data_IF_061879224021
#
_entry.id   IF_061879224021
#
_cell.length_a   1.000
_cell.length_b   1.000
_cell.length_c   1.000
_cell.angle_alpha   90.00
_cell.angle_beta   90.00
_cell.angle_gamma   90.00
#
_symmetry.space_group_name_H-M   'P 1'
#
loop_
_entity.id
_entity.type
_entity.pdbx_description
1 polymer ?
#
# COMPACT_ATOMS: atom_id res chain seq x y z
N UNK A 1 -7.96 -10.77 6.43
CA UNK A 1 -9.40 -9.99 5.97
C UNK A 1 -9.33 -8.90 5.24
N UNK A 2 -9.81 -8.75 4.18
CA UNK A 2 -9.44 -7.97 2.82
C UNK A 2 -10.84 -7.09 2.52
N UNK A 3 -10.78 -5.67 2.36
CA UNK A 3 -11.81 -5.16 2.22
C UNK A 3 -11.32 -4.30 0.55
N UNK A 4 -12.89 -4.42 0.04
CA UNK A 4 -12.62 -4.21 -1.65
C UNK A 4 -12.80 -2.57 -1.50
N UNK A 5 -11.92 -1.47 -2.05
CA UNK A 5 -11.73 -0.98 -3.08
C UNK A 5 -11.84 -0.18 -3.72
N UNK A 6 -12.96 0.94 -4.44
CA UNK A 6 -12.85 1.40 -5.71
C UNK A 6 -11.66 2.22 -5.80
N UNK A 7 -10.83 2.08 -6.97
CA UNK A 7 -10.05 2.95 -7.51
C UNK A 7 -10.04 3.76 -8.57
N UNK A 8 -10.09 4.72 -8.47
CA UNK A 8 -10.38 5.77 -9.93
C UNK A 8 -9.19 6.64 -10.51
N UNK A 9 -8.32 6.53 -11.51
CA UNK A 9 -7.77 6.95 -11.99
C UNK A 9 -8.59 8.04 -12.96
N UNK A 10 -8.39 9.33 -12.93
CA UNK A 10 -9.32 10.57 -13.26
C UNK A 10 -7.97 12.03 -13.73
N UNK A 11 -9.21 13.01 -13.48
CA UNK A 11 -8.45 14.48 -13.83
C UNK A 11 -9.32 15.16 -12.96
N UNK A 12 -10.45 15.07 -12.07
CA UNK A 12 -10.86 15.73 -11.81
C UNK A 12 -10.77 16.34 -10.23
N UNK A 13 -10.26 17.36 -9.95
CA UNK A 13 -9.80 18.24 -9.37
C UNK A 13 -10.19 18.10 -7.60
N UNK A 14 -11.49 17.92 -7.76
CA UNK A 14 -12.31 18.34 -6.59
C UNK A 14 -12.16 17.35 -5.70
N UNK A 15 -11.70 16.48 -5.76
CA UNK A 15 -10.80 15.83 -4.40
C UNK A 15 -9.73 16.23 -4.11
N UNK A 16 -8.76 17.28 -4.39
CA UNK A 16 -7.90 17.86 -3.82
C UNK A 16 -8.32 19.05 -3.22
N UNK A 17 -7.12 19.73 -2.20
CA UNK A 17 -7.69 20.87 -1.44
C UNK A 17 -7.79 22.05 -2.52
N UNK A 18 -9.01 22.94 -1.93
CA UNK A 18 -9.20 24.02 -2.96
C UNK A 18 -7.91 25.03 -2.96
N UNK A 19 -7.10 24.97 -2.42
CA UNK A 19 -5.99 26.06 -2.68
C UNK A 19 -4.90 24.97 -2.84
N UNK A 20 -4.76 25.10 -4.82
CA UNK A 20 -3.61 24.36 -4.75
C UNK A 20 -1.96 24.54 -4.71
N UNK A 21 -1.51 25.58 -3.97
CA UNK A 21 -0.45 25.39 -2.59
C UNK A 21 -0.33 24.61 -2.02
N UNK A 22 -1.32 24.19 -1.35
CA UNK A 22 -1.28 23.00 -0.57
C UNK A 22 -1.53 21.81 -1.18
N UNK A 23 -1.28 21.12 -2.14
CA UNK A 23 -1.56 19.77 -2.84
C UNK A 23 -0.21 19.17 -2.68
N UNK A 24 -0.45 18.28 -1.84
CA UNK A 24 0.14 17.01 -1.47
C UNK A 24 0.58 15.85 -2.35
N UNK A 25 1.35 15.11 -2.71
CA UNK A 25 1.60 14.06 -3.76
C UNK A 25 0.53 12.65 -3.33
N UNK A 26 0.22 12.94 -1.92
CA UNK A 26 -0.76 11.89 -1.05
C UNK A 26 -1.80 12.96 -0.14
N UNK A 27 -3.21 13.04 -0.51
CA UNK A 27 -4.06 13.84 0.24
C UNK A 27 -4.99 13.17 0.76
N UNK A 28 -5.75 13.19 2.04
CA UNK A 28 -6.31 12.55 2.84
C UNK A 28 -7.43 13.28 3.25
N UNK A 29 -8.62 12.75 2.69
CA UNK A 29 -10.03 13.20 2.96
C UNK A 29 -10.67 12.45 4.13
N UNK A 30 -10.68 12.89 5.72
CA UNK A 30 -11.48 11.80 6.74
C UNK A 30 -12.67 12.24 6.75
N UNK A 31 -13.76 11.73 6.70
CA UNK A 31 -15.07 11.74 7.74
C UNK A 31 -15.12 10.72 9.07
N UNK A 32 -15.79 11.12 9.77
CA UNK A 32 -16.15 10.05 10.99
C UNK A 32 -17.32 9.28 10.42
N UNK A 33 -17.68 9.34 10.02
CA UNK A 33 -19.17 8.32 9.35
C UNK A 33 -19.23 7.83 7.80
N UNK A 34 -17.60 8.10 7.10
CA UNK A 34 -17.73 7.36 6.28
C UNK A 34 -16.27 6.81 5.60
N UNK A 35 -15.89 5.70 4.89
CA UNK A 35 -14.09 5.14 4.63
C UNK A 35 -13.78 6.16 4.55
N UNK A 36 -12.38 6.45 4.53
CA UNK A 36 -11.85 7.83 4.03
C UNK A 36 -11.47 7.37 2.79
N UNK A 37 -11.70 9.00 2.15
CA UNK A 37 -11.27 8.91 0.79
C UNK A 37 -9.79 9.66 0.76
N UNK A 38 -8.71 8.88 -0.23
CA UNK A 38 -7.49 9.11 -0.60
C UNK A 38 -6.92 9.59 -2.10
N UNK A 39 -6.60 10.64 -2.10
CA UNK A 39 -6.15 11.04 -3.42
C UNK A 39 -4.63 11.24 -3.44
N UNK A 40 -4.16 10.36 -5.02
CA UNK A 40 -2.74 10.53 -5.09
C UNK A 40 -2.72 11.41 -6.27
N UNK A 41 -1.59 12.46 -6.36
CA UNK A 41 -2.04 13.76 -7.03
C UNK A 41 -0.05 13.14 -7.49
N UNK A 42 -0.83 12.32 -9.15
CA UNK A 42 0.41 11.17 -9.55
C UNK A 42 1.46 12.31 -10.32
N UNK A 43 0.82 13.02 -11.03
CA UNK A 43 2.46 14.01 -11.17
C UNK A 43 3.21 15.01 -10.46
N UNK A 44 2.99 14.91 -9.24
CA UNK A 44 4.28 15.02 -8.14
C UNK A 44 4.44 13.65 -7.46
N UNK A 45 4.03 12.41 -7.85
CA UNK A 45 4.50 11.56 -7.04
C UNK A 45 5.77 11.02 -8.10
N UNK A 46 5.09 10.99 -9.54
CA UNK A 46 5.74 10.15 -10.82
C UNK A 46 6.49 11.42 -11.16
N UNK A 47 6.69 12.65 -10.87
CA UNK A 47 7.56 13.65 -11.89
C UNK A 47 6.62 13.62 -13.21
N UNK A 48 5.41 13.60 -13.51
CA UNK A 48 4.92 13.45 -14.80
C UNK A 48 4.71 15.20 -15.44
N UNK A 49 4.73 15.56 -16.22
CA UNK A 49 4.06 17.02 -16.98
C UNK A 49 2.51 17.13 -16.37
N UNK A 50 2.99 18.96 -16.54
CA UNK A 50 1.79 19.60 -15.40
C UNK A 50 0.73 20.23 -16.26
N UNK A 51 0.60 19.85 -17.74
CA UNK A 51 -0.57 20.48 -18.64
C UNK A 51 -1.64 19.77 -18.43
N UNK A 52 -1.74 18.37 -17.77
CA UNK A 52 -2.42 17.66 -17.20
C UNK A 52 -2.36 17.01 -15.78
N UNK A 53 -3.30 17.11 -15.07
CA UNK A 53 -3.37 16.66 -13.77
C UNK A 53 -3.92 15.18 -13.35
N UNK A 54 -3.03 14.20 -13.55
CA UNK A 54 -3.25 13.17 -12.77
C UNK A 54 -2.92 12.84 -11.40
N UNK A 55 -4.66 12.13 -11.19
CA UNK A 55 -5.68 11.87 -9.39
C UNK A 55 -5.82 10.24 -9.81
N UNK A 56 -5.25 9.72 -8.34
CA UNK A 56 -5.62 8.24 -8.41
C UNK A 56 -6.49 8.62 -6.69
N UNK A 57 -7.70 8.49 -6.75
CA UNK A 57 -8.74 8.55 -5.90
C UNK A 57 -9.35 6.63 -5.46
N UNK A 58 -8.81 6.34 -3.69
CA UNK A 58 -9.42 5.48 -3.81
C UNK A 58 -11.25 5.62 -2.63
N UNK A 59 -11.62 5.21 -2.83
CA UNK A 59 -13.20 5.37 -2.34
C UNK A 59 -13.60 6.76 -2.38
N UNK A 60 -13.78 7.30 -3.20
CA UNK A 60 -14.39 8.85 -4.15
C UNK A 60 -15.63 9.16 -3.15
N UNK A 61 -15.75 9.94 -2.12
CA UNK A 61 -16.81 10.45 -1.70
C UNK A 61 -17.96 11.06 -2.67
N UNK A 62 -17.63 11.35 -3.87
CA UNK A 62 -19.10 11.84 -4.58
C UNK A 62 -18.54 11.19 -6.04
N UNK A 63 -19.27 11.66 -7.05
CA UNK A 63 -19.21 11.08 -8.18
C UNK A 63 -18.22 12.08 -9.00
N UNK A 64 -17.44 11.36 -9.96
CA UNK A 64 -16.56 11.78 -10.74
C UNK A 64 -16.53 11.76 -12.38
N UNK A 65 -17.24 13.40 -13.12
CA UNK A 65 -17.66 13.25 -14.41
C UNK A 65 -17.20 12.44 -15.58
N UNK A 66 -17.85 11.55 -15.86
CA UNK A 66 -17.36 10.46 -17.19
C UNK A 66 -16.44 10.86 -17.86
N UNK A 67 -15.95 12.05 -18.22
CA UNK A 67 -15.33 13.06 -19.22
C UNK A 67 -13.83 13.29 -18.14
N UNK A 68 -13.83 13.06 -17.35
CA UNK A 68 -12.40 12.82 -16.12
C UNK A 68 -12.19 11.80 -16.03
N UNK A 69 -12.92 10.41 -16.21
CA UNK A 69 -12.46 9.52 -16.00
C UNK A 69 -11.58 8.95 -16.89
N UNK A 70 -10.12 8.05 -16.41
CA UNK A 70 -9.70 7.57 -17.71
C UNK A 70 -9.76 5.67 -16.97
N UNK A 71 -9.89 5.13 -16.06
CA UNK A 71 -9.77 4.09 -15.65
C UNK A 71 -10.42 3.83 -14.23
N UNK A 72 -11.22 2.88 -14.34
CA UNK A 72 -11.80 2.16 -12.61
C UNK A 72 -11.33 1.07 -12.34
N UNK A 73 -10.85 0.58 -11.48
CA UNK A 73 -10.25 -0.61 -10.66
C UNK A 73 -10.82 -1.06 -9.60
N UNK A 74 -10.95 -2.10 -9.26
CA UNK A 74 -11.55 -2.58 -7.69
C UNK A 74 -10.75 -3.36 -7.32
N UNK A 75 -9.79 -2.75 -6.17
CA UNK A 75 -8.96 -3.43 -5.75
C UNK A 75 -9.19 -4.34 -4.39
N UNK A 76 -8.46 -5.01 -3.73
CA UNK A 76 -8.77 -5.82 -1.98
C UNK A 76 -7.51 -5.19 -1.28
N UNK A 77 -7.39 -4.75 -0.58
CA UNK A 77 -6.44 -4.28 0.18
C UNK A 77 -6.41 -4.99 2.29
N UNK A 78 -5.74 -5.14 2.16
CA UNK A 78 -5.49 -6.17 3.87
C UNK A 78 -5.99 -5.00 4.63
N UNK A 79 -6.55 -5.56 6.00
CA UNK A 79 -7.15 -4.55 6.97
C UNK A 79 -6.36 -5.01 7.96
N UNK A 80 -5.81 -4.14 8.37
CA UNK A 80 -4.45 -3.84 8.86
C UNK A 80 -5.10 -3.48 10.63
N UNK A 81 -5.39 -3.87 11.25
CA UNK A 81 -5.77 -4.40 12.81
C UNK A 81 -4.98 -4.64 13.60
N UNK A 82 -5.57 -4.61 15.15
CA UNK A 82 -5.12 -5.33 16.40
C UNK A 82 -4.96 -7.09 15.83
N UNK A 83 -6.38 -7.41 15.79
CA UNK A 83 -5.90 -8.44 15.22
C UNK A 83 -5.19 -8.92 14.31
N UNK A 84 -4.72 -8.22 13.00
CA UNK A 84 -3.86 -8.56 12.23
C UNK A 84 -2.38 -7.97 13.03
N UNK A 85 -1.98 -7.45 13.39
CA UNK A 85 -0.67 -7.16 14.14
C UNK A 85 -0.63 -8.73 15.45
N UNK A 86 -1.65 -9.52 15.61
CA UNK A 86 -1.42 -10.32 16.06
C UNK A 86 -1.08 -11.54 15.53
N UNK A 87 -2.02 -11.71 14.35
CA UNK A 87 -1.61 -12.77 13.45
C UNK A 87 -0.11 -12.73 12.72
N UNK A 88 0.22 -11.29 12.21
CA UNK A 88 1.44 -11.17 11.71
C UNK A 88 2.64 -12.16 12.51
N UNK A 89 2.91 -11.92 13.65
CA UNK A 89 3.49 -12.84 14.38
C UNK A 89 3.05 -14.38 14.47
N UNK A 90 2.33 -15.29 13.79
CA UNK A 90 2.29 -15.94 13.78
C UNK A 90 2.68 -17.04 12.11
N UNK A 91 2.75 -15.75 11.27
CA UNK A 91 2.78 -15.88 9.48
C UNK A 91 4.46 -16.67 9.47
N UNK A 92 5.31 -16.66 10.14
CA UNK A 92 7.02 -17.17 10.10
C UNK A 92 6.30 -18.72 10.42
N UNK A 93 5.67 -19.40 10.89
CA UNK A 93 5.45 -20.40 11.40
C UNK A 93 4.59 -21.46 10.67
N UNK A 94 4.07 -20.88 9.45
CA UNK A 94 3.45 -21.61 8.28
C UNK A 94 4.91 -21.84 6.92
N UNK A 95 5.98 -20.79 6.98
CA UNK A 95 7.05 -20.79 6.03
C UNK A 95 7.22 -22.60 5.76
N UNK A 96 8.22 -22.66 4.40
CA UNK A 96 8.84 -23.93 4.48
C UNK A 96 7.62 -24.83 4.59
N UNK A 97 6.41 -25.19 4.91
CA UNK A 97 5.36 -25.87 5.09
C UNK A 97 5.26 -26.49 3.75
N UNK A 98 5.22 -27.76 3.15
CA UNK A 98 5.25 -28.51 1.86
C UNK A 98 5.99 -27.38 0.70
N UNK A 99 7.15 -26.71 1.25
CA UNK A 99 7.94 -26.02 0.23
C UNK A 99 6.94 -24.55 -0.51
N UNK A 100 6.00 -24.79 0.38
CA UNK A 100 5.50 -23.72 0.12
C UNK A 100 5.91 -21.95 1.30
N UNK A 101 6.09 -20.85 0.53
CA UNK A 101 6.83 -19.88 1.04
C UNK A 101 6.13 -18.85 0.78
N UNK A 102 5.59 -17.75 1.85
CA UNK A 102 4.67 -16.87 1.56
C UNK A 102 6.02 -15.04 1.98
N UNK A 103 5.51 -14.16 1.36
CA UNK A 103 6.01 -12.90 1.58
C UNK A 103 4.93 -11.98 0.81
N UNK A 104 4.93 -10.69 1.02
CA UNK A 104 4.18 -9.65 0.80
C UNK A 104 4.04 -8.57 1.98
N UNK A 105 3.51 -7.23 1.99
CA UNK A 105 3.49 -6.21 2.15
C UNK A 105 2.81 -6.62 3.39
N UNK A 106 1.40 -7.71 3.75
CA UNK A 106 0.70 -8.03 4.62
C UNK A 106 1.94 -8.80 5.88
N UNK A 107 3.12 -8.85 5.81
CA UNK A 107 3.62 -9.35 6.56
C UNK A 107 4.43 -7.99 7.68
N UNK A 108 4.20 -6.61 7.32
CA UNK A 108 4.26 -5.62 8.32
C UNK A 108 3.18 -4.74 8.07
N UNK A 109 3.53 -3.66 7.78
CA UNK A 109 2.21 -2.25 7.69
C UNK A 109 1.81 -2.27 6.24
N UNK A 110 1.91 -2.81 5.57
CA UNK A 110 1.34 -2.93 4.08
C UNK A 110 2.66 -1.97 3.26
N UNK A 111 3.30 -1.66 3.52
CA UNK A 111 3.65 -0.85 2.31
C UNK A 111 5.21 -1.66 1.00
N UNK A 112 5.77 -0.92 0.60
CA UNK A 112 6.31 -1.56 -0.09
C UNK A 112 7.98 -1.81 0.50
N UNK A 113 8.50 -1.37 1.49
CA UNK A 113 9.31 -1.63 2.18
C UNK A 113 9.22 -3.02 3.23
N UNK A 114 7.93 -3.08 3.57
CA UNK A 114 7.45 -4.56 4.08
C UNK A 114 7.50 -5.70 3.47
N UNK A 115 6.91 -5.36 1.88
CA UNK A 115 7.17 -6.30 0.54
C UNK A 115 8.41 -6.81 0.79
N UNK A 116 9.41 -5.41 0.78
CA UNK A 116 10.75 -6.24 0.01
C UNK A 116 11.35 -7.13 1.47
N UNK A 117 11.08 -6.39 2.53
CA UNK A 117 11.32 -6.91 3.88
C UNK A 117 11.57 -8.69 4.10
N UNK A 118 9.73 -9.11 3.78
CA UNK A 118 9.56 -10.28 3.39
C UNK A 118 10.04 -10.94 2.53
N UNK A 119 10.01 -11.07 1.01
CA UNK A 119 10.58 -11.12 0.59
C UNK A 119 11.68 -11.81 0.26
N UNK A 120 13.17 -10.99 1.06
CA UNK A 120 14.62 -11.09 1.10
C UNK A 120 14.77 -11.75 2.29
N UNK A 121 13.69 -12.28 3.31
CA UNK A 121 14.17 -12.97 4.54
C UNK A 121 13.55 -14.18 4.27
N UNK A 122 12.65 -14.27 3.30
CA UNK A 122 12.48 -15.95 2.87
C UNK A 122 13.43 -16.45 1.10
N UNK A 123 13.69 -15.24 0.90
CA UNK A 123 14.65 -15.78 0.11
C UNK A 123 16.30 -16.37 0.45
N UNK A 124 16.73 -15.50 1.60
CA UNK A 124 17.32 -15.73 2.71
C UNK A 124 17.00 -17.36 3.35
N UNK A 125 15.86 -17.90 3.42
CA UNK A 125 15.75 -19.14 4.21
C UNK A 125 15.73 -20.50 3.44
N UNK A 126 15.58 -19.72 2.07
CA UNK A 126 15.22 -20.64 1.27
C UNK A 126 16.63 -21.09 0.43
N UNK A 127 17.49 -20.15 0.12
CA UNK A 127 18.96 -19.96 -0.32
C UNK A 127 19.68 -20.71 1.17
N UNK A 128 19.42 -20.65 1.98
CA UNK A 128 20.33 -20.52 3.31
C UNK A 128 21.60 -19.80 3.06
N UNK A 129 21.68 -18.29 3.00
CA UNK A 129 22.34 -17.06 2.56
C UNK A 129 21.72 -16.28 3.45
N UNK A 130 22.82 -15.51 3.51
CA UNK A 130 22.55 -13.88 3.78
C UNK A 130 22.49 -12.64 2.64
N UNK A 131 21.76 -11.51 2.72
CA UNK A 131 21.85 -10.98 1.54
C UNK A 131 23.17 -10.32 1.54
N UNK A 132 24.34 -10.00 0.69
CA UNK A 132 25.45 -9.35 0.90
C UNK A 132 26.04 -8.13 1.55
N UNK A 133 24.71 -6.78 1.96
CA UNK A 133 24.84 -5.72 2.58
C UNK A 133 24.34 -6.00 3.78
N UNK A 134 24.58 -4.73 4.41
CA UNK A 134 24.30 -4.58 6.26
C UNK A 134 23.09 -3.29 6.14
N UNK A 135 22.52 -3.68 6.52
CA UNK A 135 21.14 -2.52 6.73
C UNK A 135 21.02 -2.52 8.41
N UNK A 136 21.25 -1.89 8.87
CA UNK A 136 20.45 -1.93 10.18
C UNK A 136 19.10 -2.09 10.69
N UNK A 137 18.88 -3.11 11.46
CA UNK A 137 17.34 -3.52 11.61
C UNK A 137 16.99 -4.29 10.41
N UNK A 138 17.36 -4.84 9.75
CA UNK A 138 17.16 -4.96 8.23
C UNK A 138 15.46 -5.97 8.23
N UNK A 139 15.11 -6.31 8.80
CA UNK A 139 13.91 -6.97 8.69
C UNK A 139 12.94 -6.71 9.96
N UNK A 140 13.12 -5.78 10.77
CA UNK A 140 12.34 -4.82 11.65
C UNK A 140 11.07 -4.42 11.80
N UNK A 141 10.71 -4.83 10.23
CA UNK A 141 9.32 -4.46 10.10
C UNK A 141 8.54 -5.52 10.10
N UNK A 142 9.28 -6.73 10.33
CA UNK A 142 8.66 -8.13 9.95
C UNK A 142 8.51 -9.04 11.52
N UNK A 143 7.65 -9.92 11.69
CA UNK A 143 8.23 -10.95 12.52
C UNK A 143 8.86 -12.09 11.84
N UNK A 144 9.81 -12.43 12.02
CA UNK A 144 10.38 -13.44 11.95
C UNK A 144 10.60 -14.31 12.97
N UNK A 145 10.79 -15.78 13.23
CA UNK A 145 11.32 -16.86 13.99
C UNK A 145 12.53 -16.09 14.65
N UNK A 146 12.65 -16.38 15.99
CA UNK A 146 13.97 -15.83 16.61
C UNK A 146 14.79 -16.99 16.27
N UNK A 147 16.11 -17.12 15.65
CA UNK A 147 16.89 -17.96 15.47
C UNK A 147 17.50 -18.48 16.63
#
# INVERSE_FOLDING_TARGET
KYTRNRVILHSDPSFMPKRKAVWASWNFLGSTSQAPTVTYWMNKLQSLPDDISFFVTVNPTHDIKSNHIYASFEYKHPILNSETSHTQKQLWRIQGNRNIWFCGSYFGYGFHEDGIQSGLAVAEEIGNTIRPWNVINHSSRIHRKPI
#
